data_IF_223930533719
#
_entry.id   IF_223930533719
#
_cell.length_a   1.000
_cell.length_b   1.000
_cell.length_c   1.000
_cell.angle_alpha   90.00
_cell.angle_beta   90.00
_cell.angle_gamma   90.00
#
_symmetry.space_group_name_H-M   'P 1'
#
loop_
_entity.id
_entity.type
_entity.pdbx_description
1 polymer ?
#
# COMPACT_ATOMS: atom_id res chain seq x y z
N UNK A 1 -4.17 -76.88 14.76
CA UNK A 1 -3.56 -77.29 16.61
C UNK A 1 -4.01 -76.41 17.64
N UNK A 2 -3.59 -76.62 18.79
CA UNK A 2 -4.34 -75.82 19.79
C UNK A 2 -3.26 -75.41 20.22
N UNK A 3 -2.48 -73.90 20.73
CA UNK A 3 -1.87 -73.55 22.20
C UNK A 3 -2.08 -72.55 22.65
N UNK A 4 -2.40 -72.73 23.64
CA UNK A 4 -2.88 -71.27 24.70
C UNK A 4 -2.00 -69.91 25.11
N UNK A 5 -2.66 -69.16 25.51
CA UNK A 5 -2.55 -67.25 26.27
C UNK A 5 -1.41 -67.73 27.20
N UNK A 6 -0.83 -66.65 27.24
CA UNK A 6 -0.10 -65.92 28.54
C UNK A 6 -0.61 -64.58 28.79
N UNK A 7 -0.69 -64.25 30.10
CA UNK A 7 -0.98 -62.35 29.89
C UNK A 7 0.16 -61.58 30.79
N UNK A 8 0.30 -60.13 30.27
CA UNK A 8 0.75 -59.00 31.28
C UNK A 8 0.16 -57.67 31.04
N UNK A 9 -0.04 -57.32 32.28
CA UNK A 9 -0.72 -55.95 32.47
C UNK A 9 -0.05 -54.87 33.58
N UNK A 10 -0.19 -53.92 33.97
CA UNK A 10 -0.58 -52.30 33.63
C UNK A 10 0.07 -51.95 32.55
N UNK A 11 0.81 -50.64 32.75
CA UNK A 11 0.34 -48.92 33.82
C UNK A 11 0.16 -47.58 33.15
N UNK A 12 -0.49 -46.83 32.95
CA UNK A 12 -0.26 -45.57 32.53
C UNK A 12 0.64 -44.57 32.57
N UNK A 13 0.81 -43.18 31.42
CA UNK A 13 1.61 -42.02 31.23
C UNK A 13 0.81 -40.94 30.66
N UNK A 14 -0.48 -40.05 31.78
CA UNK A 14 -0.29 -38.41 31.40
C UNK A 14 -1.08 -37.75 30.58
N UNK A 15 -1.90 -37.48 30.95
CA UNK A 15 -2.54 -36.23 29.79
C UNK A 15 -2.17 -35.09 30.10
N UNK A 16 -1.78 -33.87 28.60
CA UNK A 16 -1.56 -32.91 29.03
C UNK A 16 -2.39 -31.63 29.83
N UNK A 17 -2.24 -30.69 30.68
CA UNK A 17 -2.82 -30.23 31.26
C UNK A 17 -3.88 -29.08 30.76
N UNK A 18 -5.10 -28.78 31.19
CA UNK A 18 -5.43 -27.63 31.03
C UNK A 18 -4.66 -26.22 31.83
N UNK A 19 -4.55 -25.07 30.72
CA UNK A 19 -3.56 -24.34 31.62
C UNK A 19 -4.32 -22.94 30.96
N UNK A 20 -5.81 -22.56 32.19
CA UNK A 20 -5.83 -21.26 31.70
C UNK A 20 -4.89 -20.24 32.25
N UNK A 21 -4.81 -18.97 31.50
CA UNK A 21 -3.87 -17.93 31.87
C UNK A 21 -4.48 -16.39 31.52
N UNK A 22 -5.79 -16.00 32.30
CA UNK A 22 -5.91 -15.10 32.67
C UNK A 22 -6.37 -13.90 30.99
N UNK A 23 -7.10 -13.34 30.98
CA UNK A 23 -7.50 -12.28 30.24
C UNK A 23 -7.05 -10.89 30.65
N UNK A 24 -6.01 -10.38 30.46
CA UNK A 24 -5.54 -9.25 30.85
C UNK A 24 -6.09 -8.17 30.03
N UNK A 25 -6.64 -7.50 30.71
CA UNK A 25 -7.60 -6.05 30.62
C UNK A 25 -6.19 -5.39 31.10
N UNK A 26 -5.78 -3.77 30.18
CA UNK A 26 -5.35 -2.73 30.74
C UNK A 26 -5.45 -1.65 29.82
N UNK A 27 -5.89 -0.50 30.06
CA UNK A 27 -6.35 0.45 29.51
C UNK A 27 -5.62 1.80 28.88
N UNK A 28 -6.71 2.80 28.00
CA UNK A 28 -6.40 4.07 27.97
C UNK A 28 -5.17 3.94 27.10
N UNK A 29 -5.77 4.73 25.63
CA UNK A 29 -5.36 5.20 24.68
C UNK A 29 -4.53 6.47 25.09
N UNK A 30 -3.41 7.22 24.74
CA UNK A 30 -2.92 8.19 24.98
C UNK A 30 -1.94 8.10 25.91
N UNK A 31 -1.63 7.18 26.31
CA UNK A 31 -0.33 7.39 27.42
C UNK A 31 0.87 6.81 26.75
N UNK A 32 2.50 7.42 26.93
CA UNK A 32 3.58 6.97 26.67
C UNK A 32 3.52 5.56 26.87
N UNK A 33 4.40 4.52 26.19
CA UNK A 33 4.69 3.00 26.46
C UNK A 33 5.66 2.70 27.78
N UNK A 34 5.06 2.07 28.43
CA UNK A 34 5.35 1.63 29.71
C UNK A 34 6.39 0.91 29.46
N UNK A 35 7.60 0.80 30.56
CA UNK A 35 8.62 0.24 30.13
C UNK A 35 8.94 -1.29 30.40
N UNK A 36 7.72 -1.78 31.20
CA UNK A 36 7.56 -3.15 31.12
C UNK A 36 6.67 -3.32 29.65
N UNK A 37 5.67 -3.04 29.00
CA UNK A 37 5.26 -2.85 27.31
C UNK A 37 6.12 -2.82 26.99
N UNK A 38 7.29 -1.79 26.60
CA UNK A 38 8.35 -2.38 25.85
C UNK A 38 9.38 -3.63 26.14
N UNK A 39 9.73 -3.85 27.35
CA UNK A 39 10.41 -5.35 27.76
C UNK A 39 9.78 -6.29 27.55
N UNK A 40 8.42 -6.17 27.53
CA UNK A 40 7.06 -7.88 26.36
C UNK A 40 7.85 -7.22 25.16
N UNK A 41 7.53 -6.60 24.46
CA UNK A 41 7.64 -6.47 23.32
C UNK A 41 9.08 -6.65 22.23
N UNK A 42 9.99 -6.45 23.10
CA UNK A 42 11.58 -6.30 23.39
C UNK A 42 12.01 -8.05 23.23
N UNK A 43 11.23 -8.62 24.42
CA UNK A 43 11.49 -10.03 24.56
C UNK A 43 10.44 -11.38 23.28
N UNK A 44 9.52 -10.58 23.13
CA UNK A 44 8.47 -11.12 21.89
C UNK A 44 8.59 -10.84 20.57
N UNK A 45 9.07 -9.85 20.05
CA UNK A 45 9.70 -9.83 18.41
C UNK A 45 11.26 -8.68 18.62
N UNK A 46 11.69 -8.48 19.34
CA UNK A 46 13.21 -8.17 19.09
C UNK A 46 13.44 -6.61 19.47
N UNK A 47 14.97 -5.96 19.43
CA UNK A 47 14.51 -4.58 19.67
C UNK A 47 14.31 -3.38 18.46
N UNK A 48 14.71 -4.84 17.21
CA UNK A 48 13.94 -3.41 16.10
C UNK A 48 12.36 -3.93 15.90
N UNK A 49 11.72 -4.39 16.81
CA UNK A 49 10.49 -4.32 16.64
C UNK A 49 9.47 -2.87 17.69
N UNK A 50 10.66 -2.75 18.86
CA UNK A 50 10.76 -2.10 19.66
C UNK A 50 10.65 -0.56 19.47
N UNK A 51 12.06 -0.18 18.68
CA UNK A 51 12.60 0.72 18.11
C UNK A 51 11.60 1.25 17.04
N UNK A 52 10.63 0.37 16.27
CA UNK A 52 10.52 0.38 14.95
C UNK A 52 8.36 1.18 16.03
N UNK A 53 8.50 0.58 17.20
CA UNK A 53 7.04 0.97 18.24
C UNK A 53 7.13 2.40 18.37
N UNK A 54 8.26 2.72 18.42
CA UNK A 54 8.50 3.96 19.29
C UNK A 54 8.85 5.39 17.95
N UNK A 55 9.20 5.18 17.10
CA UNK A 55 9.51 5.36 15.87
C UNK A 55 8.15 5.78 15.25
N UNK A 56 7.06 4.99 15.37
CA UNK A 56 5.42 4.80 14.59
C UNK A 56 4.86 5.29 15.57
N UNK A 57 5.24 5.84 16.89
CA UNK A 57 4.06 6.94 17.36
C UNK A 57 3.84 7.94 16.58
N UNK A 58 2.75 8.25 16.22
CA UNK A 58 2.03 9.66 15.22
C UNK A 58 2.25 10.49 16.21
N UNK A 59 3.30 11.67 16.01
CA UNK A 59 3.47 12.99 16.85
C UNK A 59 1.79 13.36 17.19
N UNK A 60 1.87 13.46 18.43
CA UNK A 60 0.46 14.03 19.22
C UNK A 60 -0.05 15.51 18.74
N UNK A 61 0.99 16.31 18.29
CA UNK A 61 0.81 17.17 17.54
C UNK A 61 0.04 17.19 15.79
N UNK A 62 0.44 16.21 15.47
CA UNK A 62 -0.37 15.86 13.89
C UNK A 62 -1.87 15.24 14.42
N UNK A 63 -1.56 14.41 14.88
CA UNK A 63 -2.77 13.80 15.25
C UNK A 63 -3.92 14.66 15.91
N UNK A 64 -3.74 16.17 16.82
CA UNK A 64 -4.30 16.89 16.93
C UNK A 64 -4.71 18.25 15.93
N UNK A 65 -3.79 18.20 14.86
CA UNK A 65 -3.86 19.18 13.64
C UNK A 65 -4.93 18.58 12.68
N UNK A 66 -4.74 17.40 12.76
CA UNK A 66 -5.74 15.95 11.65
C UNK A 66 -7.23 16.53 12.14
N UNK A 67 -7.38 16.51 13.59
CA UNK A 67 -8.93 16.61 14.11
C UNK A 67 -9.18 17.90 13.86
N UNK A 68 -8.34 18.89 14.66
CA UNK A 68 -8.49 20.46 14.34
C UNK A 68 -8.93 20.61 12.63
N UNK A 69 -8.37 20.56 11.86
CA UNK A 69 -8.79 20.69 10.44
C UNK A 69 -9.84 19.98 9.86
N UNK A 70 -10.36 18.89 10.76
CA UNK A 70 -11.40 18.15 10.12
C UNK A 70 -12.77 19.30 11.18
N UNK A 71 -12.24 19.83 12.40
CA UNK A 71 -13.76 20.50 12.99
C UNK A 71 -13.70 22.24 12.40
N UNK A 72 -13.20 22.38 11.87
CA UNK A 72 -12.93 23.38 10.64
C UNK A 72 -12.12 23.18 9.32
N UNK A 73 -12.77 22.45 8.14
CA UNK A 73 -12.36 22.35 7.34
C UNK A 73 -11.99 23.93 6.39
N UNK A 74 -12.06 25.34 6.97
CA UNK A 74 -12.55 26.35 5.90
C UNK A 74 -10.88 26.73 6.31
N UNK A 75 -10.57 26.55 7.48
CA UNK A 75 -9.30 27.50 8.09
C UNK A 75 -8.32 26.92 7.30
N UNK A 76 -8.15 25.46 7.15
CA UNK A 76 -7.13 24.61 6.48
C UNK A 76 -6.50 25.17 5.53
N UNK A 77 -5.38 25.33 5.47
CA UNK A 77 -4.68 26.62 4.62
C UNK A 77 -4.34 26.02 2.61
N UNK A 78 -4.83 24.74 2.63
CA UNK A 78 -5.20 24.13 1.30
C UNK A 78 -6.39 24.07 1.00
N UNK A 79 -7.36 24.94 1.55
CA UNK A 79 -9.26 24.60 1.41
C UNK A 79 -8.98 25.62 0.06
N UNK A 80 -8.30 26.89 -0.05
CA UNK A 80 -8.32 27.27 -1.61
C UNK A 80 -8.05 26.97 -2.78
N UNK A 81 -6.84 26.16 -2.15
CA UNK A 81 -6.01 25.70 -3.39
C UNK A 81 -7.09 24.52 -4.18
N UNK A 82 -7.73 23.46 -3.31
CA UNK A 82 -8.40 22.25 -3.47
C UNK A 82 -9.76 22.71 -4.37
N UNK A 83 -10.26 23.81 -3.38
CA UNK A 83 -11.41 24.31 -4.20
C UNK A 83 -11.65 24.58 -5.43
N UNK A 84 -10.49 25.71 -5.54
CA UNK A 84 -9.66 26.58 -7.16
C UNK A 84 -9.55 25.59 -7.99
N UNK A 85 -8.87 24.40 -7.86
CA UNK A 85 -8.73 22.79 -8.04
C UNK A 85 -9.84 22.09 -8.92
N UNK A 86 -10.60 21.99 -8.07
CA UNK A 86 -11.91 20.83 -8.31
C UNK A 86 -12.41 21.60 -9.47
N UNK A 87 -13.25 22.99 -9.05
CA UNK A 87 -13.54 23.69 -9.43
C UNK A 87 -12.99 24.07 -11.44
N UNK A 88 -11.37 24.03 -11.55
CA UNK A 88 -10.88 23.91 -12.84
C UNK A 88 -11.36 22.39 -13.53
N UNK A 89 -11.09 21.19 -12.89
CA UNK A 89 -11.55 20.05 -13.00
C UNK A 89 -13.09 19.85 -13.17
N UNK A 90 -13.92 20.40 -13.23
CA UNK A 90 -15.00 20.86 -12.92
C UNK A 90 -16.40 20.05 -12.39
N UNK A 91 -15.80 19.83 -11.06
CA UNK A 91 -16.47 19.33 -9.97
C UNK A 91 -17.74 20.11 -9.57
N UNK A 92 -19.16 20.45 -9.42
CA UNK A 92 -19.91 20.94 -8.29
C UNK A 92 -19.13 21.13 -6.98
N UNK A 93 -19.96 22.48 -6.70
CA UNK A 93 -19.63 23.42 -5.37
C UNK A 93 -20.13 22.69 -4.28
N UNK A 94 -21.09 21.84 -4.02
CA UNK A 94 -21.36 21.07 -3.26
C UNK A 94 -20.55 19.45 -3.15
N UNK A 95 -20.59 18.84 -4.12
CA UNK A 95 -19.29 17.87 -4.38
C UNK A 95 -18.23 18.41 -4.42
N UNK A 96 -17.58 19.55 -4.34
CA UNK A 96 -16.12 20.39 -3.61
C UNK A 96 -16.27 20.05 -1.68
N UNK A 97 -17.14 20.87 -1.47
CA UNK A 97 -17.33 20.87 -0.05
C UNK A 97 -17.54 19.50 1.06
N UNK A 98 -18.54 18.58 0.38
CA UNK A 98 -18.14 17.44 0.69
C UNK A 98 -17.30 16.55 0.66
N UNK A 99 -16.30 16.89 -0.51
CA UNK A 99 -15.44 15.60 -1.11
C UNK A 99 -14.02 16.29 0.44
N UNK A 100 -13.97 17.89 0.33
CA UNK A 100 -13.06 18.11 1.33
C UNK A 100 -13.28 17.82 2.81
N UNK A 101 -14.54 17.86 3.70
CA UNK A 101 -14.81 17.49 4.75
C UNK A 101 -14.69 15.87 4.74
N UNK A 102 -15.03 15.02 3.50
CA UNK A 102 -14.70 13.51 3.52
C UNK A 102 -13.89 13.54 3.59
N UNK A 103 -12.45 13.97 3.15
CA UNK A 103 -11.03 13.98 2.84
C UNK A 103 -10.36 14.24 4.20
N UNK A 104 -11.01 15.36 5.08
CA UNK A 104 -10.08 15.75 6.23
C UNK A 104 -10.73 14.66 7.72
N UNK A 105 -12.17 14.82 7.38
CA UNK A 105 -12.82 13.87 8.58
C UNK A 105 -12.54 12.52 8.54
N UNK A 106 -11.93 12.00 7.48
CA UNK A 106 -11.25 10.43 7.31
C UNK A 106 -9.83 10.70 7.67
N UNK A 107 -8.56 11.46 7.85
CA UNK A 107 -7.40 11.53 8.11
C UNK A 107 -7.62 12.01 9.60
N UNK A 108 -8.28 12.68 10.20
CA UNK A 108 -8.64 12.42 11.68
C UNK A 108 -8.92 11.58 11.91
N UNK A 109 -10.14 10.37 11.67
CA UNK A 109 -10.34 9.25 11.94
C UNK A 109 -9.02 8.31 11.61
N UNK A 110 -8.58 8.26 10.85
CA UNK A 110 -7.59 7.56 10.39
C UNK A 110 -6.61 7.02 11.59
N UNK A 111 -5.99 8.45 12.40
CA UNK A 111 -5.07 8.00 13.53
C UNK A 111 -5.73 6.61 14.17
N UNK A 112 -7.57 6.89 14.82
CA UNK A 112 -7.25 6.00 15.72
C UNK A 112 -7.27 4.32 15.10
N UNK A 113 -7.97 4.37 13.67
CA UNK A 113 -8.23 3.23 12.76
C UNK A 113 -6.31 2.44 13.15
N UNK A 114 -5.48 3.28 12.68
CA UNK A 114 -3.85 2.76 12.45
C UNK A 114 -4.04 2.17 14.06
N UNK A 115 -4.03 2.50 15.07
CA UNK A 115 -3.66 2.09 16.97
C UNK A 115 -4.51 1.12 17.14
N UNK A 116 -5.72 1.31 16.52
CA UNK A 116 -7.03 -0.12 17.09
C UNK A 116 -6.71 -0.87 15.80
N UNK A 117 -6.24 -0.84 14.86
CA UNK A 117 -5.40 -2.18 14.03
C UNK A 117 -4.62 -2.76 14.64
N UNK A 118 -3.69 -1.89 14.81
CA UNK A 118 -2.28 -2.65 16.08
C UNK A 118 -2.73 -2.99 17.32
N UNK A 119 -3.79 -2.45 17.72
CA UNK A 119 -3.94 -3.08 19.02
C UNK A 119 -4.95 -4.53 19.02
N UNK A 120 -5.47 -4.90 17.95
CA UNK A 120 -6.87 -5.75 17.61
C UNK A 120 -6.20 -6.79 16.91
N UNK A 121 -5.03 -6.65 16.01
CA UNK A 121 -4.88 -7.40 14.78
C UNK A 121 -3.72 -8.08 14.77
N UNK A 122 -2.92 -9.06 14.54
CA UNK A 122 -1.28 -9.69 14.60
C UNK A 122 -1.42 -10.00 13.38
N UNK A 123 -2.27 -9.85 12.49
CA UNK A 123 -1.55 -10.59 10.88
C UNK A 123 -1.85 -9.10 10.12
N UNK A 124 -0.85 -9.13 9.56
CA UNK A 124 -0.67 -7.53 8.25
C UNK A 124 -2.06 -7.29 7.48
N UNK A 125 -2.28 -8.28 7.26
CA UNK A 125 -3.70 -8.39 6.21
C UNK A 125 -4.72 -7.55 6.88
N UNK A 126 -5.33 -8.30 8.13
CA UNK A 126 -6.40 -7.66 8.63
C UNK A 126 -6.01 -6.28 9.28
N UNK A 127 -5.00 -6.24 9.57
CA UNK A 127 -4.52 -4.69 9.93
C UNK A 127 -4.58 -3.88 8.69
N UNK A 128 -4.45 -4.45 7.74
CA UNK A 128 -4.67 -3.16 6.49
C UNK A 128 -6.00 -3.42 5.73
N UNK A 129 -7.00 -3.96 6.13
CA UNK A 129 -8.46 -4.70 5.68
C UNK A 129 -9.03 -3.11 7.10
N UNK A 130 -9.01 -3.21 7.96
CA UNK A 130 -9.07 -2.68 9.09
C UNK A 130 -9.04 -1.28 9.02
N UNK A 131 -7.75 -1.02 8.93
CA UNK A 131 -7.43 0.38 8.48
C UNK A 131 -8.40 1.09 6.83
N UNK A 132 -8.60 0.05 5.83
CA UNK A 132 -9.27 1.01 4.63
C UNK A 132 -10.47 0.45 5.01
N UNK A 133 -10.98 0.13 6.25
CA UNK A 133 -12.71 0.26 6.74
C UNK A 133 -12.96 1.29 6.89
N UNK A 134 -11.95 2.98 6.74
CA UNK A 134 -12.68 3.89 7.03
C UNK A 134 -14.01 4.18 6.56
N UNK A 135 -15.03 4.91 7.18
CA UNK A 135 -16.51 5.29 6.11
C UNK A 135 -16.52 6.83 5.46
N UNK A 136 -15.07 7.29 6.04
CA UNK A 136 -15.30 8.74 5.33
C UNK A 136 -13.92 8.49 3.90
N UNK A 137 -13.60 7.46 4.00
CA UNK A 137 -12.81 7.11 2.87
C UNK A 137 -13.89 6.37 1.65
N UNK A 138 -14.63 5.36 2.41
CA UNK A 138 -16.00 4.92 1.63
C UNK A 138 -16.93 5.74 1.09
N UNK A 139 -17.09 6.57 1.79
CA UNK A 139 -18.23 7.99 1.21
C UNK A 139 -17.47 8.73 -0.09
N UNK A 140 -16.46 9.12 0.44
CA UNK A 140 -15.37 9.31 -0.57
C UNK A 140 -15.37 9.19 -2.22
N UNK A 141 -15.44 7.64 -1.59
CA UNK A 141 -15.34 6.98 -3.33
C UNK A 141 -16.90 7.10 -3.87
N UNK A 142 -17.84 7.20 -2.78
CA UNK A 142 -19.25 7.28 -3.72
C UNK A 142 -19.34 8.47 -4.62
N UNK A 143 -18.64 9.99 -3.43
CA UNK A 143 -18.97 11.12 -3.87
C UNK A 143 -17.99 11.53 -5.29
N UNK A 144 -17.22 10.87 -5.14
CA UNK A 144 -16.14 11.35 -6.71
C UNK A 144 -15.81 10.41 -7.62
N UNK A 145 -16.39 9.36 -6.74
CA UNK A 145 -16.20 8.06 -7.81
C UNK A 145 -16.00 7.90 -9.30
N UNK A 146 -17.21 8.46 -10.23
CA UNK A 146 -16.74 9.12 -11.83
C UNK A 146 -15.84 9.71 -12.31
N UNK A 147 -15.58 11.05 -11.68
CA UNK A 147 -14.26 11.69 -11.27
C UNK A 147 -13.03 10.49 -11.09
N UNK A 148 -12.87 9.82 -11.10
CA UNK A 148 -12.14 8.78 -10.75
C UNK A 148 -11.72 7.80 -12.85
N UNK A 149 -12.22 8.48 -13.60
CA UNK A 149 -12.36 8.07 -15.02
C UNK A 149 -11.07 8.69 -15.78
N UNK A 150 -10.59 7.60 -16.74
CA UNK A 150 -9.48 7.49 -17.96
C UNK A 150 -9.56 8.42 -18.54
N UNK A 151 -9.09 9.19 -18.82
CA UNK A 151 -9.24 9.88 -20.33
C UNK A 151 -7.92 9.34 -21.16
N UNK A 152 -7.10 8.59 -20.98
CA UNK A 152 -6.74 7.84 -22.40
C UNK A 152 -7.39 6.63 -22.70
N UNK A 153 -7.11 6.03 -23.54
CA UNK A 153 -7.82 4.76 -23.98
C UNK A 153 -7.68 3.35 -22.80
N UNK A 154 -6.37 3.72 -21.93
CA UNK A 154 -5.77 2.73 -21.32
C UNK A 154 -5.36 2.91 -19.88
N UNK A 155 -5.52 2.36 -18.47
CA UNK A 155 -5.32 2.69 -17.32
C UNK A 155 -3.83 2.09 -17.27
N UNK A 156 -3.10 2.49 -16.28
CA UNK A 156 -1.81 2.45 -15.92
C UNK A 156 -1.63 2.40 -14.25
N UNK A 157 -1.05 1.85 -13.93
CA UNK A 157 -0.80 1.39 -12.64
C UNK A 157 0.56 1.45 -12.38
N UNK A 158 1.35 1.36 -11.14
CA UNK A 158 2.76 1.54 -11.18
C UNK A 158 3.41 1.59 -9.64
N UNK A 159 4.86 1.11 -9.56
CA UNK A 159 5.57 1.01 -8.23
C UNK A 159 7.06 0.71 -8.35
N UNK A 160 7.29 2.06 -7.50
CA UNK A 160 9.02 2.15 -7.14
C UNK A 160 9.34 3.36 -6.99
N UNK A 161 8.46 4.78 -7.46
CA UNK A 161 8.69 6.00 -7.44
C UNK A 161 7.65 6.86 -8.59
N UNK A 162 6.82 7.82 -7.45
CA UNK A 162 6.07 8.35 -8.41
C UNK A 162 6.39 9.42 -9.75
N UNK A 163 7.45 9.35 -10.25
CA UNK A 163 8.04 9.69 -11.45
C UNK A 163 7.55 8.55 -12.28
N UNK A 164 6.93 7.11 -11.70
CA UNK A 164 7.10 6.13 -12.97
C UNK A 164 5.46 6.92 -12.97
N UNK A 165 4.84 7.08 -12.56
CA UNK A 165 3.47 7.53 -12.93
C UNK A 165 3.58 8.79 -13.80
N UNK A 166 4.54 9.85 -14.01
CA UNK A 166 4.45 10.82 -15.13
C UNK A 166 5.11 10.10 -16.27
N UNK A 167 5.97 9.05 -15.66
CA UNK A 167 6.02 8.16 -17.48
C UNK A 167 5.12 7.33 -17.86
N UNK A 168 4.23 6.78 -17.09
CA UNK A 168 3.44 6.08 -17.91
C UNK A 168 2.02 6.79 -18.14
N UNK A 169 1.90 8.12 -17.69
CA UNK A 169 1.47 9.47 -18.48
C UNK A 169 1.98 9.70 -19.44
N UNK A 170 3.17 9.74 -19.99
CA UNK A 170 4.19 10.14 -21.01
C UNK A 170 3.90 9.11 -22.00
N UNK A 171 4.10 8.15 -21.63
CA UNK A 171 3.20 6.76 -22.55
C UNK A 171 2.23 6.43 -23.03
N UNK A 172 1.47 7.51 -22.96
CA UNK A 172 -0.32 7.61 -22.96
C UNK A 172 -1.20 6.56 -22.34
N UNK A 173 -0.89 6.32 -21.02
CA UNK A 173 -2.10 5.44 -20.37
C UNK A 173 -2.30 6.74 -19.27
N UNK A 174 -3.39 6.47 -18.70
CA UNK A 174 -4.08 7.40 -17.48
C UNK A 174 -3.66 6.47 -15.95
N UNK A 175 -2.35 7.72 -15.51
CA UNK A 175 -2.75 6.96 -13.46
C UNK A 175 -3.98 7.29 -12.78
N UNK A 176 -3.56 7.32 -11.76
CA UNK A 176 -4.46 7.59 -10.69
C UNK A 176 -4.15 9.07 -10.23
N UNK A 177 -3.34 9.43 -10.78
CA UNK A 177 -2.68 10.88 -10.01
C UNK A 177 -3.23 11.87 -11.40
N UNK A 178 -2.98 11.28 -12.55
CA UNK A 178 -4.05 11.88 -13.73
C UNK A 178 -5.28 11.94 -14.06
N UNK A 179 -6.23 11.33 -13.06
CA UNK A 179 -7.85 11.20 -13.34
C UNK A 179 -7.86 12.39 -12.60
N UNK A 180 -8.97 13.07 -12.94
CA UNK A 180 -9.62 14.50 -12.16
C UNK A 180 -9.58 14.59 -10.81
N UNK A 181 -10.27 13.47 -10.14
CA UNK A 181 -9.72 14.09 -8.94
C UNK A 181 -8.36 13.49 -8.22
N UNK A 182 -7.79 12.10 -8.44
CA UNK A 182 -6.34 12.04 -8.45
C UNK A 182 -5.33 12.95 -8.56
N UNK A 183 -5.60 14.02 -10.06
CA UNK A 183 -4.76 15.08 -9.87
C UNK A 183 -4.80 15.96 -9.59
N UNK A 184 -6.06 16.73 -7.94
CA UNK A 184 -6.46 17.02 -7.51
C UNK A 184 -5.56 16.87 -6.02
N UNK A 185 -6.31 15.70 -5.87
CA UNK A 185 -5.25 15.41 -4.27
C UNK A 185 -4.10 15.11 -4.05
N UNK A 186 -3.18 14.64 -5.52
CA UNK A 186 -1.79 14.50 -5.87
C UNK A 186 -0.92 15.87 -5.37
N UNK A 187 -1.68 16.81 -5.57
CA UNK A 187 -0.69 18.50 -5.38
C UNK A 187 -1.23 18.70 -3.95
N UNK A 188 -1.83 18.58 -2.89
CA UNK A 188 -2.21 18.97 -1.99
C UNK A 188 -1.63 18.59 -0.20
N UNK A 189 -0.61 19.40 0.13
CA UNK A 189 0.26 19.35 1.67
C UNK A 189 -1.42 19.06 2.92
N UNK A 190 -1.88 18.59 2.73
CA UNK A 190 -2.94 18.03 3.38
C UNK A 190 -2.64 17.75 4.77
N UNK A 191 -1.45 16.98 4.83
CA UNK A 191 -0.95 16.77 6.64
C UNK A 191 0.28 15.86 6.38
N UNK A 192 1.60 16.09 7.01
CA UNK A 192 2.59 16.24 6.95
C UNK A 192 2.81 14.24 6.82
N UNK A 193 2.10 13.49 7.77
CA UNK A 193 2.06 12.27 7.99
C UNK A 193 1.56 10.94 7.22
N UNK A 194 2.31 10.43 6.74
CA UNK A 194 1.90 9.24 5.20
C UNK A 194 1.35 8.10 6.03
N UNK A 195 1.02 7.85 7.36
CA UNK A 195 0.24 6.74 8.10
C UNK A 195 -1.15 7.27 7.84
N UNK A 196 -1.51 8.71 7.50
CA UNK A 196 -2.68 8.96 8.12
C UNK A 196 -3.54 9.02 6.31
N UNK A 197 -2.66 9.60 5.58
CA UNK A 197 -2.99 9.47 3.78
C UNK A 197 -3.45 8.04 3.13
N UNK A 198 -2.10 7.24 3.40
CA UNK A 198 -2.00 6.53 2.90
C UNK A 198 -3.22 5.43 2.88
N UNK A 199 -4.45 5.31 3.80
CA UNK A 199 -5.50 4.95 3.34
C UNK A 199 -6.42 5.04 3.21
N UNK A 200 -6.27 6.46 2.77
CA UNK A 200 -7.49 7.29 1.27
C UNK A 200 -6.88 6.77 0.21
N UNK A 201 -5.83 7.29 -0.17
CA UNK A 201 -5.42 6.51 -1.25
C UNK A 201 -5.16 4.64 -1.69
N UNK A 202 -4.85 4.08 -0.57
CA UNK A 202 -5.27 2.92 -0.95
C UNK A 202 -7.05 2.28 -1.04
N UNK A 203 -7.71 3.06 -0.99
CA UNK A 203 -9.49 3.20 -1.48
C UNK A 203 -9.61 3.90 -2.49
N UNK A 204 -9.11 4.88 -3.14
CA UNK A 204 -9.32 5.43 -4.40
C UNK A 204 -8.78 5.13 -5.37
N UNK A 205 -7.41 3.91 -4.91
CA UNK A 205 -6.82 2.82 -5.70
C UNK A 205 -7.48 2.07 -5.97
N UNK A 206 -8.11 1.70 -5.04
CA UNK A 206 -9.41 0.31 -5.55
C UNK A 206 -10.37 1.03 -6.14
N UNK A 207 -11.37 2.48 -5.94
CA UNK A 207 -12.14 2.40 -6.64
C UNK A 207 -11.57 2.81 -8.00
N UNK A 208 -10.77 3.02 -8.66
CA UNK A 208 -9.94 3.50 -9.51
C UNK A 208 -9.95 2.20 -10.90
N UNK A 209 -9.06 1.09 -10.22
CA UNK A 209 -9.16 -0.18 -10.55
C UNK A 209 -10.32 -0.95 -11.44
N UNK A 210 -11.43 -0.78 -10.33
CA UNK A 210 -12.80 -1.06 -10.30
C UNK A 210 -13.52 -0.23 -11.75
N UNK A 211 -12.78 0.91 -12.32
CA UNK A 211 -13.62 1.34 -13.41
C UNK A 211 -12.32 0.91 -14.99
N UNK A 212 -11.38 0.00 -14.66
CA UNK A 212 -10.84 -0.71 -15.62
C UNK A 212 -11.77 -1.48 -17.01
N UNK A 213 -11.78 -0.89 -18.56
CA UNK A 213 -12.65 -1.87 -19.16
C UNK A 213 -11.68 -2.21 -20.47
N UNK A 214 -10.79 -2.10 -20.44
CA UNK A 214 -9.44 -2.50 -21.41
C UNK A 214 -8.24 -2.95 -20.58
N UNK A 215 -7.06 -2.87 -21.32
CA UNK A 215 -5.56 -2.86 -20.98
C UNK A 215 -5.52 -2.26 -19.72
N UNK A 216 -4.86 -2.82 -19.07
CA UNK A 216 -4.39 -1.86 -17.67
C UNK A 216 -2.33 -2.46 -17.66
N UNK A 217 -2.29 -1.14 -17.97
CA UNK A 217 -0.20 -1.46 -18.53
C UNK A 217 0.04 -0.75 -16.66
N UNK A 218 1.16 -1.64 -16.13
CA UNK A 218 1.36 -1.47 -14.82
C UNK A 218 2.85 -1.38 -14.68
N UNK A 219 3.89 -0.44 -14.51
CA UNK A 219 4.90 -0.01 -15.01
C UNK A 219 5.90 -0.13 -13.30
N UNK A 220 6.93 -1.51 -13.43
CA UNK A 220 7.43 -1.56 -12.07
C UNK A 220 8.81 -1.28 -12.14
N UNK A 221 9.10 -0.70 -11.66
CA UNK A 221 10.83 -0.28 -11.23
C UNK A 221 11.29 -0.90 -10.01
N UNK A 222 10.34 -0.99 -8.93
CA UNK A 222 10.66 -2.18 -7.79
C UNK A 222 9.31 -2.62 -7.32
N UNK A 223 9.67 -4.35 -7.13
CA UNK A 223 8.81 -5.43 -6.48
C UNK A 223 8.61 -5.21 -5.10
N UNK A 224 7.72 -5.13 -4.97
CA UNK A 224 7.13 -5.21 -3.36
C UNK A 224 5.62 -5.96 -3.06
N UNK A 225 5.93 -6.78 -2.70
CA UNK A 225 4.24 -7.93 -2.54
C UNK A 225 3.45 -7.02 -1.01
N UNK A 226 4.45 -6.34 -0.94
CA UNK A 226 3.04 -5.50 0.48
C UNK A 226 2.81 -4.38 -0.13
N UNK A 227 3.13 -4.51 -1.21
CA UNK A 227 2.56 -2.46 -1.93
C UNK A 227 0.82 -3.11 -2.24
N UNK A 228 0.52 -1.35 -2.30
CA UNK A 228 -0.42 -1.06 -2.68
C UNK A 228 -0.83 -1.88 -4.06
N UNK A 229 -0.41 -1.78 -4.54
CA UNK A 229 -0.29 -2.36 -6.51
C UNK A 229 -0.09 -4.19 -6.19
N UNK A 230 0.26 -4.96 -5.18
CA UNK A 230 0.55 -6.29 -5.28
C UNK A 230 -0.69 -6.78 -4.43
N UNK A 231 -0.64 -6.27 -3.16
CA UNK A 231 -1.75 -6.29 -2.01
C UNK A 231 -2.89 -6.03 -2.52
N UNK A 232 -2.97 -5.05 -3.06
CA UNK A 232 -4.66 -4.14 -3.30
C UNK A 232 -5.20 -4.94 -5.01
N UNK A 233 -4.46 -3.59 -5.13
CA UNK A 233 -4.61 -3.46 -7.18
C UNK A 233 -5.12 -4.72 -8.17
N UNK A 234 -3.91 -5.37 -7.87
CA UNK A 234 -4.16 -6.47 -8.83
C UNK A 234 -4.65 -7.91 -8.24
N UNK A 235 -4.73 -8.05 -6.88
CA UNK A 235 -6.06 -9.06 -6.74
C UNK A 235 -7.45 -8.49 -6.87
N UNK A 236 -7.76 -6.82 -6.95
CA UNK A 236 -8.94 -6.44 -7.24
C UNK A 236 -9.07 -6.84 -8.97
N UNK A 237 -8.18 -6.40 -9.58
CA UNK A 237 -8.37 -6.55 -11.31
C UNK A 237 -8.10 -7.47 -11.88
N UNK A 238 -8.23 -8.62 -10.96
CA UNK A 238 -8.34 -10.21 -11.18
C UNK A 238 -10.01 -10.40 -11.07
N UNK A 239 -10.43 -9.60 -10.14
CA UNK A 239 -11.96 -10.11 -10.33
C UNK A 239 -12.55 -8.87 -11.21
N UNK A 240 -12.10 -8.00 -11.66
CA UNK A 240 -12.70 -7.11 -12.82
C UNK A 240 -12.59 -7.82 -13.81
N UNK A 241 -11.25 -8.41 -14.28
CA UNK A 241 -11.18 -9.70 -15.14
C UNK A 241 -11.58 -10.68 -15.34
N UNK A 242 -12.86 -10.99 -14.46
CA UNK A 242 -13.72 -12.09 -14.28
C UNK A 242 -15.16 -11.62 -15.04
N UNK A 243 -15.36 -10.28 -15.12
CA UNK A 243 -16.02 -9.61 -15.16
C UNK A 243 -16.26 -8.75 -17.00
N UNK A 244 -14.84 -8.57 -17.03
CA UNK A 244 -14.64 -8.09 -18.29
C UNK A 244 -13.45 -8.38 -18.98
N UNK A 245 -13.60 -9.32 -19.91
CA UNK A 245 -12.26 -10.18 -20.50
C UNK A 245 -11.43 -9.19 -21.36
N UNK A 246 -12.17 -8.18 -21.71
CA UNK A 246 -10.95 -7.02 -22.65
C UNK A 246 -9.94 -6.14 -21.60
N UNK A 247 -10.54 -6.70 -20.27
CA UNK A 247 -9.16 -6.35 -18.93
C UNK A 247 -8.02 -7.50 -19.35
N UNK A 248 -6.92 -7.18 -19.30
CA UNK A 248 -5.51 -7.63 -19.49
C UNK A 248 -4.50 -6.90 -18.98
N UNK A 249 -3.86 -7.67 -17.88
CA UNK A 249 -2.91 -7.04 -17.50
C UNK A 249 -1.09 -6.96 -18.60
N UNK A 250 -0.68 -5.29 -18.81
CA UNK A 250 0.53 -5.54 -19.07
C UNK A 250 1.31 -5.13 -18.42
N UNK A 251 2.67 -5.43 -18.32
CA UNK A 251 3.67 -5.49 -17.31
C UNK A 251 4.60 -4.83 -17.66
N UNK A 252 5.68 -3.75 -17.42
CA UNK A 252 6.14 -3.20 -17.72
C UNK A 252 7.69 -3.25 -16.59
N UNK A 253 8.94 -3.96 -16.76
CA UNK A 253 9.71 -3.21 -15.99
C UNK A 253 10.48 -2.17 -16.44
N UNK A 254 10.49 -1.12 -15.05
CA UNK A 254 11.44 -0.32 -15.58
C UNK A 254 12.68 0.66 -14.90
N UNK A 255 13.24 0.61 -15.36
CA UNK A 255 14.58 1.19 -14.76
C UNK A 255 14.92 2.64 -15.02
N UNK A 256 15.42 3.02 -13.99
CA UNK A 256 15.98 4.74 -14.44
C UNK A 256 17.45 4.64 -14.61
N UNK A 257 17.74 4.70 -15.81
CA UNK A 257 19.18 5.48 -16.27
C UNK A 257 20.24 6.15 -14.99
N UNK A 258 20.85 6.20 -15.82
CA UNK A 258 21.91 7.52 -15.03
C UNK A 258 22.67 8.76 -15.64
N UNK A 259 21.76 9.22 -16.83
CA UNK A 259 20.93 10.35 -16.31
C UNK A 259 19.60 10.38 -15.88
N UNK A 260 18.81 9.76 -15.11
CA UNK A 260 17.39 9.71 -14.48
C UNK A 260 16.41 9.55 -15.68
N UNK A 261 16.63 8.84 -16.85
CA UNK A 261 15.89 8.54 -17.54
C UNK A 261 15.44 7.62 -17.77
N UNK A 262 13.76 7.25 -17.61
CA UNK A 262 13.07 6.27 -17.37
C UNK A 262 12.80 5.40 -18.11
N UNK A 263 13.26 3.82 -18.64
CA UNK A 263 13.44 3.17 -19.52
C UNK A 263 12.98 1.91 -19.14
N UNK A 264 12.66 1.05 -20.53
CA UNK A 264 11.68 -0.38 -20.05
C UNK A 264 12.98 -1.38 -20.72
N UNK A 265 12.57 -2.45 -19.65
CA UNK A 265 13.99 -3.15 -19.94
C UNK A 265 13.84 -4.85 -20.66
N UNK A 266 14.55 -4.92 -21.79
CA UNK A 266 13.95 -6.28 -22.60
C UNK A 266 14.67 -7.58 -22.06
N UNK A 267 14.35 -8.77 -22.65
CA UNK A 267 14.52 -10.22 -22.60
C UNK A 267 16.29 -10.62 -22.53
N UNK A 268 16.94 -9.49 -23.45
CA UNK A 268 18.16 -9.33 -23.52
C UNK A 268 19.07 -8.54 -22.58
N UNK A 269 18.15 -8.00 -21.64
CA UNK A 269 18.64 -6.86 -20.35
C UNK A 269 19.19 -5.48 -21.52
N UNK A 270 18.78 -5.14 -22.45
CA UNK A 270 18.72 -3.98 -23.16
C UNK A 270 17.87 -2.67 -22.44
N UNK A 271 17.94 -1.62 -21.88
CA UNK A 271 17.12 -0.70 -22.08
C UNK A 271 16.31 -0.10 -23.63
N UNK A 272 15.00 0.00 -23.53
CA UNK A 272 14.48 0.35 -24.38
C UNK A 272 13.08 1.34 -24.33
N UNK A 273 12.30 1.83 -24.96
CA UNK A 273 11.57 3.03 -25.02
C UNK A 273 10.39 2.09 -24.68
N UNK A 274 10.29 0.96 -25.01
CA UNK A 274 9.08 0.02 -25.07
C UNK A 274 9.40 -2.06 -24.61
N UNK A 275 9.22 -2.35 -23.52
CA UNK A 275 9.54 -3.74 -23.62
C UNK A 275 8.16 -4.33 -22.79
N UNK A 276 7.34 -5.06 -23.10
CA UNK A 276 5.98 -5.45 -22.46
C UNK A 276 5.77 -6.87 -21.94
N UNK A 277 5.56 -7.50 -20.82
CA UNK A 277 5.06 -8.97 -20.73
C UNK A 277 3.84 -8.80 -20.07
N UNK A 278 3.28 -10.30 -20.58
CA UNK A 278 2.29 -10.81 -20.20
C UNK A 278 1.91 -11.04 -18.86
N UNK A 279 2.92 -11.55 -18.08
CA UNK A 279 2.95 -11.91 -16.73
C UNK A 279 3.69 -11.17 -15.68
N UNK A 280 3.55 -10.83 -14.65
CA UNK A 280 4.01 -10.14 -13.29
C UNK A 280 5.40 -11.12 -13.44
N UNK A 281 5.56 -12.49 -13.11
CA UNK A 281 6.89 -12.66 -12.79
C UNK A 281 7.82 -12.60 -13.70
N UNK A 282 7.23 -13.06 -15.46
CA UNK A 282 8.41 -12.32 -16.76
C UNK A 282 8.61 -11.43 -16.19
N UNK A 283 8.16 -10.16 -15.65
CA UNK A 283 8.72 -8.58 -15.69
C UNK A 283 9.58 -8.43 -14.16
N UNK A 284 8.50 -8.98 -13.40
CA UNK A 284 9.92 -9.22 -11.91
C UNK A 284 11.48 -9.94 -12.33
N UNK A 285 11.39 -11.33 -13.02
CA UNK A 285 12.86 -11.50 -13.32
C UNK A 285 13.69 -10.72 -13.99
N UNK A 286 12.93 -10.50 -15.28
CA UNK A 286 13.40 -9.22 -16.20
C UNK A 286 14.36 -8.39 -15.29
N UNK A 287 13.50 -7.62 -14.66
CA UNK A 287 13.55 -6.58 -13.72
C UNK A 287 15.13 -6.85 -12.98
N UNK A 288 14.41 -8.01 -12.07
CA UNK A 288 15.34 -8.44 -11.29
C UNK A 288 16.97 -9.04 -11.51
N UNK A 289 16.93 -9.40 -12.89
CA UNK A 289 18.50 -9.93 -13.73
C UNK A 289 19.18 -8.57 -14.07
N UNK A 290 18.48 -7.56 -14.56
CA UNK A 290 18.67 -6.67 -15.16
C UNK A 290 19.88 -5.66 -13.92
N UNK A 291 19.00 -5.61 -12.81
CA UNK A 291 19.55 -4.86 -11.63
C UNK A 291 20.26 -5.32 -10.48
N UNK A 292 20.84 -7.06 -10.65
CA UNK A 292 21.90 -8.06 -10.44
C UNK A 292 22.54 -7.74 -11.53
N UNK A 293 22.63 -8.25 -12.73
CA UNK A 293 23.65 -7.87 -13.94
C UNK A 293 24.58 -7.07 -14.02
N UNK A 294 23.37 -5.60 -14.42
CA UNK A 294 24.03 -5.10 -14.97
C UNK A 294 23.96 -3.21 -14.65
N UNK A 295 22.85 -3.10 -13.06
CA UNK A 295 22.87 -2.18 -12.26
C UNK A 295 24.56 -1.75 -11.67
N UNK A 296 24.74 -0.46 -12.33
CA UNK A 296 26.04 0.22 -12.26
C UNK A 296 25.78 1.07 -10.61
N UNK A 297 26.66 0.27 -10.09
CA UNK A 297 26.81 0.90 -8.40
C UNK A 297 26.48 3.04 -8.12
N UNK A 298 27.04 3.20 -8.99
CA UNK A 298 27.25 4.62 -9.30
C UNK A 298 26.22 5.60 -9.40
N UNK A 299 24.61 4.73 -10.45
CA UNK A 299 23.44 5.40 -10.79
C UNK A 299 22.86 5.55 -9.56
N UNK A 300 22.76 6.98 -9.19
CA UNK A 300 21.89 7.18 -7.98
C UNK A 300 20.48 6.96 -8.17
N UNK A 301 19.81 7.02 -9.48
CA UNK A 301 18.45 6.94 -9.67
C UNK A 301 17.83 5.64 -9.40
N UNK A 302 18.27 4.43 -9.80
CA UNK A 302 18.21 2.88 -9.61
C UNK A 302 18.85 2.31 -8.22
N UNK A 303 19.53 3.28 -7.68
CA UNK A 303 19.94 2.71 -6.36
C UNK A 303 18.95 1.95 -5.82
N UNK A 304 18.01 2.90 -5.32
CA UNK A 304 16.94 2.51 -4.22
C UNK A 304 16.27 1.02 -4.75
N UNK A 305 15.93 1.09 -5.98
CA UNK A 305 15.57 -0.41 -6.37
C UNK A 305 16.11 -1.52 -6.66
N UNK A 306 17.56 -0.71 -6.24
CA UNK A 306 18.89 -2.46 -6.45
C UNK A 306 18.52 -2.82 -5.14
N UNK A 307 18.80 -1.78 -4.06
CA UNK A 307 18.78 -2.05 -3.06
C UNK A 307 17.61 -3.05 -2.41
N UNK A 308 16.54 -2.37 -2.74
CA UNK A 308 15.20 -3.13 -2.64
C UNK A 308 15.13 -4.47 -2.87
N UNK A 309 15.55 -4.95 -4.41
CA UNK A 309 16.21 -5.86 -4.86
C UNK A 309 16.86 -7.03 -3.76
N UNK A 310 18.06 -6.53 -3.71
CA UNK A 310 19.51 -6.99 -2.82
C UNK A 310 18.54 -7.46 -1.55
N UNK A 311 18.27 -6.94 -0.91
CA UNK A 311 17.62 -7.40 0.96
C UNK A 311 16.15 -8.47 0.15
N UNK A 312 15.90 -8.53 -1.17
CA UNK A 312 14.80 -9.47 -1.16
C UNK A 312 15.42 -10.98 -1.47
N UNK A 313 16.22 -10.54 -2.36
CA UNK A 313 17.29 -11.76 -2.93
C UNK A 313 17.86 -12.50 -1.32
N UNK A 314 18.69 -11.87 -0.84
CA UNK A 314 19.22 -12.08 0.59
C UNK A 314 17.96 -12.80 1.87
N UNK A 315 17.02 -12.16 1.89
CA UNK A 315 15.92 -12.52 2.88
C UNK A 315 14.96 -13.78 2.30
N UNK A 316 15.54 -14.57 1.44
CA UNK A 316 14.71 -15.63 0.58
C UNK A 316 15.85 -16.30 0.02
N UNK A 317 17.02 -16.57 0.73
CA UNK A 317 18.18 -17.34 1.46
C UNK A 317 19.21 -17.24 -0.27
N UNK A 318 19.03 -16.50 -0.90
CA UNK A 318 19.78 -16.21 -2.23
C UNK A 318 21.44 -15.48 -1.92
N UNK A 319 22.27 -15.90 -2.46
CA UNK A 319 23.48 -14.67 -2.78
C UNK A 319 23.40 -13.75 -3.13
N UNK A 320 23.94 -12.20 -2.94
CA UNK A 320 23.77 -11.32 -4.05
C UNK A 320 24.74 -11.08 -4.28
#
# INVERSE_FOLDING_TARGET
MRKTVTHSVPVPGTAPRRRAQDTVRDPGAGRAPRPAELAVLQRTVGNAAVTRRVQRQTDPGVAEEARRNAADPTAHGEWSTFRDMMAQAGFPADVTDTAWQLVLGGIAEQGRLNDEAMTKFTARQEQRDYRASNSWYQELVKVVGDHLGIDTPTMALWSGGREVSDYARARGHTPLEATPFGGVVDKLTLISDWMLKTPMWNVLSKAFVSRARGPVHIFLRAYNPDSVLIAQEVPQLRVIMALHPAVKLVWHPVYAASDGQLMEVTKNLELTSDASYSTRDECVQVLYDYLRLLHDPANAHSRRAHADMSARLAANGNPV
#
